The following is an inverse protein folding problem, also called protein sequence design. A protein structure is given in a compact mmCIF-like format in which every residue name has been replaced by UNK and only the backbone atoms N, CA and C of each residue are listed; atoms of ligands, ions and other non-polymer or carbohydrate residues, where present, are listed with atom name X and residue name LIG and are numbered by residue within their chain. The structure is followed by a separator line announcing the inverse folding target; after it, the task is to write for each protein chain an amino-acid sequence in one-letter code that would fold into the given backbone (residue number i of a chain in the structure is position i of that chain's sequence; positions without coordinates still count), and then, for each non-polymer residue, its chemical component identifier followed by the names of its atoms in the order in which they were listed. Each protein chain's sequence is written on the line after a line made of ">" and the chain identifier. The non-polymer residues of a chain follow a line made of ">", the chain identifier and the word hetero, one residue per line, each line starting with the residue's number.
data_IF_157739713950
#
_entry.id   IF_157739713950
#
_cell.length_a   1.000
_cell.length_b   1.000
_cell.length_c   1.000
_cell.angle_alpha   90.00
_cell.angle_beta   90.00
_cell.angle_gamma   90.00
#
_symmetry.space_group_name_H-M   'P 1'
#
loop_
_entity.id
_entity.type
_entity.pdbx_description
1 polymer ?
#
# COMPACT_ATOMS: atom_id res chain seq x y z
N UNK A 1 -18.53 -34.90 -34.06
CA UNK A 1 -17.60 -33.51 -34.13
C UNK A 1 -17.03 -33.22 -32.97
N UNK A 2 -15.82 -33.59 -32.25
CA UNK A 2 -15.02 -33.39 -31.60
C UNK A 2 -14.85 -32.10 -31.44
N UNK A 3 -15.21 -30.91 -30.46
CA UNK A 3 -14.51 -29.68 -31.19
C UNK A 3 -12.84 -29.28 -30.35
N UNK A 4 -12.09 -28.69 -31.18
CA UNK A 4 -10.74 -28.39 -30.74
C UNK A 4 -10.70 -27.48 -29.62
N UNK A 5 -10.68 -27.65 -28.65
CA UNK A 5 -10.81 -26.52 -27.82
C UNK A 5 -9.19 -26.56 -27.85
N UNK A 6 -8.32 -24.91 -28.77
CA UNK A 6 -7.11 -24.82 -28.66
C UNK A 6 -6.71 -24.10 -27.27
N UNK A 7 -5.46 -24.81 -26.40
CA UNK A 7 -4.78 -23.64 -25.55
C UNK A 7 -4.12 -23.18 -26.15
N UNK A 8 -4.75 -21.93 -25.70
CA UNK A 8 -3.69 -20.68 -26.10
C UNK A 8 -2.26 -20.74 -24.64
N UNK A 9 -1.11 -21.39 -25.58
CA UNK A 9 -0.04 -21.40 -24.22
C UNK A 9 0.15 -19.67 -23.91
N UNK A 10 -0.25 -19.27 -22.67
CA UNK A 10 0.36 -18.28 -22.47
C UNK A 10 1.26 -18.30 -21.32
N UNK A 11 2.97 -18.16 -22.40
CA UNK A 11 4.27 -18.00 -21.69
C UNK A 11 4.38 -16.91 -20.72
N UNK A 12 5.13 -16.77 -19.57
CA UNK A 12 5.81 -16.32 -18.62
C UNK A 12 6.15 -14.55 -19.43
N UNK A 13 5.59 -13.59 -19.29
CA UNK A 13 5.82 -12.11 -19.85
C UNK A 13 6.70 -11.34 -19.44
N UNK A 14 7.91 -11.34 -19.63
CA UNK A 14 8.58 -10.33 -19.02
C UNK A 14 8.71 -9.04 -19.43
N UNK A 15 7.76 -8.28 -18.26
CA UNK A 15 7.57 -7.39 -18.42
C UNK A 15 8.35 -6.30 -17.96
N UNK A 16 9.09 -5.72 -18.97
CA UNK A 16 10.01 -4.61 -18.53
C UNK A 16 9.60 -3.35 -18.49
N UNK A 17 8.71 -2.59 -17.52
CA UNK A 17 8.23 -1.52 -17.29
C UNK A 17 9.47 -0.18 -17.18
N UNK A 18 9.79 0.21 -18.40
CA UNK A 18 11.04 1.39 -17.88
C UNK A 18 11.09 2.29 -16.50
N UNK A 19 12.44 1.79 -16.21
CA UNK A 19 12.79 2.31 -14.88
C UNK A 19 13.04 4.12 -14.71
N UNK A 20 11.40 4.63 -14.97
CA UNK A 20 11.60 6.08 -14.48
C UNK A 20 12.35 5.99 -13.22
N UNK A 21 13.54 6.60 -12.90
CA UNK A 21 14.34 7.05 -11.47
C UNK A 21 13.56 8.26 -11.54
N UNK A 22 12.70 7.74 -10.07
CA UNK A 22 11.54 9.05 -9.29
C UNK A 22 12.86 9.93 -8.81
N UNK A 23 13.06 10.88 -9.05
CA UNK A 23 14.11 12.02 -8.62
C UNK A 23 12.90 12.54 -7.66
N UNK A 24 13.24 12.92 -6.42
CA UNK A 24 12.14 13.70 -5.75
C UNK A 24 12.91 15.04 -5.78
N UNK A 25 11.86 16.08 -6.17
CA UNK A 25 12.42 17.26 -5.88
C UNK A 25 13.80 17.49 -4.62
N UNK A 26 15.13 18.13 -4.91
CA UNK A 26 15.51 18.20 -3.86
C UNK A 26 15.36 19.57 -3.40
N UNK A 27 15.18 18.80 -1.53
CA UNK A 27 14.86 20.73 -0.45
C UNK A 27 15.94 21.17 -0.15
N UNK A 28 16.65 22.16 -0.65
CA UNK A 28 17.57 22.82 0.15
C UNK A 28 17.60 22.20 1.40
N UNK A 29 19.06 21.99 1.77
CA UNK A 29 19.65 21.47 2.43
C UNK A 29 19.55 22.09 4.06
N UNK A 30 18.57 21.37 4.54
CA UNK A 30 18.98 21.76 6.35
C UNK A 30 19.77 20.79 6.67
N UNK A 31 20.96 21.00 6.88
CA UNK A 31 22.01 20.74 8.15
C UNK A 31 21.44 20.00 8.96
N UNK A 32 21.04 18.96 9.58
CA UNK A 32 20.97 18.03 10.71
C UNK A 32 21.93 17.64 10.97
N UNK A 33 22.12 17.70 12.52
CA UNK A 33 23.34 16.69 12.64
C UNK A 33 23.13 14.96 12.75
N UNK A 34 23.92 14.05 12.78
CA UNK A 34 24.31 12.80 13.53
C UNK A 34 23.22 12.25 13.95
N UNK A 35 22.79 11.21 13.30
CA UNK A 35 22.02 9.80 13.67
C UNK A 35 23.04 8.47 13.33
N UNK A 36 24.12 8.57 14.05
CA UNK A 36 25.26 7.27 13.96
C UNK A 36 24.39 5.91 14.52
N UNK A 37 23.54 5.25 13.29
CA UNK A 37 22.99 4.07 13.48
C UNK A 37 24.63 2.97 13.26
N UNK A 38 25.04 2.46 14.55
CA UNK A 38 25.74 1.31 15.09
C UNK A 38 25.12 0.34 14.85
N UNK A 39 26.09 -0.30 13.36
CA UNK A 39 25.41 -1.62 13.16
C UNK A 39 26.31 -2.96 13.94
N UNK A 40 25.88 -3.96 14.52
CA UNK A 40 26.08 -5.00 15.30
C UNK A 40 27.73 -5.50 14.81
N UNK A 41 28.28 -5.64 15.60
CA UNK A 41 29.69 -6.92 15.12
C UNK A 41 29.28 -8.20 16.13
N UNK A 42 29.40 -9.25 15.31
CA UNK A 42 29.56 -10.41 15.66
C UNK A 42 30.25 -11.09 16.86
N UNK A 43 29.87 -12.08 17.52
CA UNK A 43 30.76 -12.70 18.93
C UNK A 43 29.66 -13.56 19.56
N UNK A 44 30.37 -14.99 18.70
CA UNK A 44 29.93 -16.24 19.38
C UNK A 44 30.52 -16.68 20.83
N UNK A 45 29.51 -17.15 22.11
CA UNK A 45 30.27 -18.43 22.40
C UNK A 45 29.25 -19.07 23.97
N UNK A 46 29.46 -19.75 24.45
CA UNK A 46 29.26 -20.59 25.81
C UNK A 46 27.43 -21.10 25.69
N UNK A 47 27.77 -22.18 25.61
CA UNK A 47 26.49 -22.95 26.19
C UNK A 47 26.59 -22.77 27.81
N UNK A 48 25.64 -22.80 28.49
CA UNK A 48 25.47 -23.60 29.97
C UNK A 48 24.10 -23.57 30.29
N UNK A 49 23.54 -24.45 30.87
CA UNK A 49 22.40 -24.76 31.84
C UNK A 49 21.58 -23.72 32.70
N UNK A 50 20.79 -23.72 33.26
CA UNK A 50 19.85 -23.90 33.64
C UNK A 50 19.00 -22.64 34.84
N UNK A 51 17.71 -22.99 34.84
CA UNK A 51 16.89 -22.91 36.08
C UNK A 51 16.39 -21.49 36.83
N UNK A 52 15.20 -21.32 36.76
CA UNK A 52 14.30 -20.52 37.59
C UNK A 52 14.74 -20.67 38.90
N UNK A 53 14.49 -19.27 39.90
CA UNK A 53 14.29 -19.33 41.21
C UNK A 53 14.99 -17.83 41.04
N UNK A 54 14.35 -16.92 42.51
CA UNK A 54 12.97 -16.62 42.99
C UNK A 54 13.10 -15.60 43.99
N UNK A 55 12.36 -14.54 44.71
CA UNK A 55 12.19 -13.96 45.90
C UNK A 55 12.59 -12.63 45.74
N UNK A 56 12.01 -11.38 45.89
CA UNK A 56 11.46 -10.38 46.80
C UNK A 56 12.85 -9.91 47.70
N UNK A 57 11.99 -8.53 48.11
CA UNK A 57 12.28 -7.56 49.05
C UNK A 57 13.51 -6.84 49.26
N UNK A 58 13.76 -5.59 48.98
CA UNK A 58 13.50 -4.76 50.25
C UNK A 58 13.61 -2.95 49.71
N UNK A 59 13.09 -2.34 50.66
CA UNK A 59 12.95 -1.21 50.74
C UNK A 59 13.73 0.16 50.96
N UNK A 60 14.14 1.15 50.26
CA UNK A 60 14.74 2.05 50.68
C UNK A 60 14.25 3.85 50.45
N UNK A 61 13.37 3.68 51.53
CA UNK A 61 12.25 5.71 51.36
C UNK A 61 13.14 6.59 51.30
N UNK A 62 12.99 7.43 51.13
CA UNK A 62 13.47 8.53 51.71
C UNK A 62 11.98 9.81 51.67
N UNK A 63 11.68 10.21 52.71
CA UNK A 63 10.46 11.33 52.50
C UNK A 63 11.36 12.91 52.82
N UNK A 64 10.36 14.10 52.55
CA UNK A 64 10.12 15.32 53.37
C UNK A 64 10.85 16.31 51.88
N UNK A 65 10.53 17.21 51.68
CA UNK A 65 9.23 17.91 52.21
C UNK A 65 8.33 19.24 51.40
N UNK A 66 6.94 18.99 51.48
CA UNK A 66 6.42 20.23 51.77
C UNK A 66 6.88 21.80 51.39
N UNK A 67 6.48 22.17 51.07
CA UNK A 67 6.50 23.86 50.50
C UNK A 67 4.88 23.88 49.98
N UNK A 68 3.77 24.55 50.24
CA UNK A 68 2.23 24.65 49.67
C UNK A 68 2.42 26.25 49.68
N UNK A 69 2.51 26.89 48.97
CA UNK A 69 1.46 28.27 48.71
C UNK A 69 0.38 28.38 47.71
N UNK A 70 -0.92 28.94 47.81
CA UNK A 70 -1.88 28.91 47.42
C UNK A 70 -1.95 30.39 46.58
N UNK A 71 -2.77 30.07 45.19
CA UNK A 71 -3.82 31.25 44.45
C UNK A 71 -3.67 32.76 44.73
N UNK A 72 -3.81 33.08 43.44
CA UNK A 72 -4.60 34.11 42.89
C UNK A 72 -4.81 34.29 41.65
N UNK A 73 -6.03 34.44 40.89
CA UNK A 73 -6.29 34.61 39.49
C UNK A 73 -5.69 35.95 39.31
N UNK A 74 -5.54 35.98 38.04
CA UNK A 74 -6.19 37.07 37.17
C UNK A 74 -5.87 37.21 35.51
N UNK A 75 -6.95 37.34 34.40
CA UNK A 75 -6.47 38.30 33.22
C UNK A 75 -5.83 37.88 32.14
N UNK A 76 -6.20 38.55 31.25
CA UNK A 76 -6.01 38.00 29.85
C UNK A 76 -5.12 38.18 28.97
N UNK A 77 -5.09 37.87 27.95
CA UNK A 77 -3.68 37.99 27.04
C UNK A 77 -4.09 36.45 25.55
N UNK A 78 -4.96 37.01 24.78
CA UNK A 78 -5.11 36.24 23.45
C UNK A 78 -3.92 36.88 22.63
N UNK A 79 -3.54 35.89 22.30
CA UNK A 79 -2.40 35.74 20.97
C UNK A 79 -2.60 34.79 20.41
N UNK A 80 -3.61 33.98 19.91
CA UNK A 80 -3.82 33.24 18.74
C UNK A 80 -3.08 34.03 17.14
N UNK A 81 -1.64 33.65 17.89
CA UNK A 81 -0.38 33.76 16.66
C UNK A 81 -0.97 33.31 15.68
N UNK A 82 -2.01 33.59 14.29
CA UNK A 82 -2.51 33.03 13.06
C UNK A 82 -1.17 32.35 12.01
N UNK A 83 -0.98 30.86 12.89
CA UNK A 83 -0.04 30.28 11.89
C UNK A 83 -0.83 29.36 11.06
N UNK A 84 -1.21 30.00 9.72
CA UNK A 84 -1.52 29.28 8.60
C UNK A 84 -2.50 27.79 8.44
N UNK A 85 -3.64 28.07 9.19
CA UNK A 85 -4.77 26.99 9.44
C UNK A 85 -5.20 26.68 7.81
N UNK A 86 -5.62 28.24 7.01
CA UNK A 86 -6.27 28.51 5.81
C UNK A 86 -5.61 27.52 4.25
N UNK A 87 -4.42 27.26 4.93
CA UNK A 87 -3.55 26.43 3.74
C UNK A 87 -3.62 24.94 3.89
N UNK A 88 -3.96 24.57 4.58
CA UNK A 88 -4.22 22.99 5.04
C UNK A 88 -5.12 22.00 4.20
N UNK A 89 -6.18 23.43 4.81
CA UNK A 89 -7.82 22.22 3.69
C UNK A 89 -7.70 22.39 2.82
N UNK A 90 -7.29 23.71 2.01
CA UNK A 90 -7.59 23.94 1.08
C UNK A 90 -6.28 23.21 0.08
N UNK A 91 -5.22 22.75 0.77
CA UNK A 91 -4.34 21.69 0.07
C UNK A 91 -5.12 20.36 -0.42
N UNK A 92 -5.64 19.88 0.93
CA UNK A 92 -6.24 18.47 0.77
C UNK A 92 -7.90 18.34 0.25
N UNK A 93 -8.46 19.57 -0.29
CA UNK A 93 -9.66 19.71 -1.04
C UNK A 93 -8.76 19.48 -2.60
N UNK A 94 -7.69 20.43 -2.76
CA UNK A 94 -7.23 20.56 -4.26
C UNK A 94 -6.78 18.59 -4.11
N UNK A 95 -5.99 17.73 -3.16
CA UNK A 95 -5.68 16.41 -3.29
C UNK A 95 -7.54 15.88 -3.90
N UNK A 96 -8.05 15.95 -3.17
CA UNK A 96 -9.00 15.30 -3.19
C UNK A 96 -10.08 15.23 -4.72
N UNK A 97 -9.73 16.32 -5.15
CA UNK A 97 -10.40 16.87 -6.51
C UNK A 97 -9.38 16.17 -7.52
N UNK A 98 -8.31 16.26 -7.56
CA UNK A 98 -7.63 15.54 -8.35
C UNK A 98 -7.66 14.29 -8.08
N UNK A 99 -7.52 13.80 -7.26
CA UNK A 99 -7.86 12.32 -7.36
C UNK A 99 -9.08 11.62 -8.02
N UNK A 100 -10.38 12.55 -7.25
CA UNK A 100 -12.07 12.74 -8.23
C UNK A 100 -11.30 12.35 -10.07
N UNK A 101 -10.83 13.92 -10.03
CA UNK A 101 -10.41 13.94 -11.92
C UNK A 101 -10.24 13.12 -12.41
N UNK A 102 -9.09 12.33 -11.72
CA UNK A 102 -8.06 11.04 -11.95
C UNK A 102 -8.90 10.06 -12.40
N UNK A 103 -9.55 9.27 -11.58
CA UNK A 103 -10.67 8.52 -11.23
C UNK A 103 -11.45 8.49 -12.28
N UNK A 104 -12.22 9.49 -12.40
CA UNK A 104 -13.21 9.75 -13.54
C UNK A 104 -13.51 9.03 -14.80
N UNK A 105 -12.44 8.80 -14.91
CA UNK A 105 -11.60 9.35 -16.79
C UNK A 105 -11.65 7.17 -16.32
N UNK A 106 -12.91 6.70 -17.31
CA UNK A 106 -12.95 5.56 -17.68
C UNK A 106 -13.23 4.94 -18.74
N UNK A 107 -12.83 3.80 -19.72
CA UNK A 107 -13.09 3.80 -21.04
C UNK A 107 -14.26 2.28 -20.78
N UNK A 108 -14.30 2.18 -22.04
CA UNK A 108 -15.57 0.95 -21.78
C UNK A 108 -14.47 -0.94 -21.49
N UNK A 109 -13.66 -1.09 -21.93
CA UNK A 109 -12.79 -1.68 -21.63
C UNK A 109 -12.37 -1.76 -20.54
N UNK A 110 -11.80 -0.87 -19.41
CA UNK A 110 -11.78 -0.67 -18.10
C UNK A 110 -13.46 -0.90 -17.42
N UNK A 111 -14.25 -0.72 -17.91
CA UNK A 111 -15.10 -0.72 -17.15
C UNK A 111 -15.64 -2.06 -17.01
N UNK A 112 -15.57 -2.66 -18.69
CA UNK A 112 -15.65 -4.45 -18.41
C UNK A 112 -14.79 -5.12 -17.84
N UNK A 113 -13.37 -4.89 -17.71
CA UNK A 113 -12.45 -5.76 -17.21
C UNK A 113 -12.66 -5.30 -15.04
N UNK A 114 -13.55 -4.28 -15.24
CA UNK A 114 -13.43 -4.00 -13.40
C UNK A 114 -14.87 -5.27 -12.86
N UNK A 115 -15.84 -4.44 -13.85
CA UNK A 115 -17.05 -5.76 -13.46
C UNK A 115 -16.89 -6.94 -13.66
N UNK A 116 -15.96 -7.64 -14.16
CA UNK A 116 -15.84 -9.11 -14.18
C UNK A 116 -14.71 -9.10 -13.16
N UNK A 117 -13.97 -8.36 -12.83
CA UNK A 117 -13.18 -8.75 -11.76
C UNK A 117 -13.82 -8.45 -10.15
N UNK A 118 -14.82 -7.80 -10.29
CA UNK A 118 -15.66 -7.63 -9.11
C UNK A 118 -16.23 -8.94 -9.19
N UNK A 119 -16.75 -9.62 -9.75
CA UNK A 119 -18.02 -10.61 -9.84
C UNK A 119 -16.89 -11.78 -9.57
N UNK A 120 -15.27 -12.34 -10.23
CA UNK A 120 -14.39 -12.74 -9.65
C UNK A 120 -14.12 -13.11 -8.51
N UNK A 121 -14.02 -12.15 -7.95
CA UNK A 121 -13.90 -11.98 -6.52
C UNK A 121 -14.78 -12.08 -5.48
N UNK A 122 -15.81 -11.48 -6.02
CA UNK A 122 -16.87 -11.72 -5.06
C UNK A 122 -17.38 -13.57 -4.93
N UNK A 123 -17.42 -14.43 -5.98
CA UNK A 123 -17.16 -15.48 -6.19
C UNK A 123 -16.05 -16.30 -5.82
N UNK A 124 -14.92 -15.92 -6.08
CA UNK A 124 -13.56 -16.54 -4.85
C UNK A 124 -14.26 -16.30 -3.24
N UNK A 125 -14.75 -15.05 -3.00
CA UNK A 125 -15.09 -14.90 -1.28
C UNK A 125 -16.23 -15.66 -1.07
N UNK A 126 -17.01 -15.79 -1.95
CA UNK A 126 -18.40 -16.68 -1.43
C UNK A 126 -18.06 -18.42 -1.81
N UNK A 127 -17.40 -19.01 -2.85
CA UNK A 127 -16.91 -20.50 -3.06
C UNK A 127 -16.10 -20.71 -1.68
N UNK A 128 -15.17 -20.03 -1.82
CA UNK A 128 -14.12 -19.94 -0.87
C UNK A 128 -12.59 -20.66 -1.49
N UNK A 129 -11.56 -20.34 -1.88
CA UNK A 129 -10.32 -21.38 -2.45
C UNK A 129 -9.86 -21.90 -1.38
N UNK A 130 -9.71 -22.89 -1.86
CA UNK A 130 -8.82 -24.04 -0.78
C UNK A 130 -7.43 -24.04 -1.70
N UNK A 131 -6.31 -23.22 -0.70
CA UNK A 131 -5.02 -22.20 -1.02
C UNK A 131 -4.21 -23.49 -0.39
N UNK A 132 -4.11 -24.62 -1.71
CA UNK A 132 -3.22 -25.45 -1.13
C UNK A 132 -1.56 -25.23 -0.64
N UNK A 133 -1.34 -23.53 -0.13
CA UNK A 133 -0.71 -22.75 0.18
C UNK A 133 -0.16 -22.96 1.69
N UNK A 134 -0.28 -23.33 2.45
CA UNK A 134 0.17 -24.14 3.41
C UNK A 134 -0.13 -22.81 4.89
N UNK A 135 -0.50 -21.48 4.59
CA UNK A 135 -0.92 -20.36 5.15
C UNK A 135 -1.96 -20.51 6.09
N UNK A 136 -1.64 -19.80 6.99
CA UNK A 136 -2.96 -20.00 8.10
C UNK A 136 -4.85 -19.43 7.51
N UNK A 137 -5.42 -19.82 8.22
CA UNK A 137 -7.30 -20.08 7.46
C UNK A 137 -7.85 -18.73 8.19
N UNK A 138 -6.99 -17.38 8.31
CA UNK A 138 -7.84 -15.90 8.80
C UNK A 138 -8.43 -15.10 7.95
N UNK A 139 -7.09 -15.45 6.62
CA UNK A 139 -7.36 -14.49 5.27
C UNK A 139 -7.25 -15.13 3.98
N UNK A 140 -7.79 -14.84 3.09
CA UNK A 140 -7.90 -15.91 1.89
C UNK A 140 -6.48 -15.41 1.13
N UNK A 141 -5.82 -16.86 0.85
CA UNK A 141 -4.79 -15.88 0.46
C UNK A 141 -4.24 -15.65 -1.20
N UNK A 142 -3.58 -13.95 -0.83
CA UNK A 142 -3.57 -13.26 -2.19
C UNK A 142 -3.04 -13.83 -3.37
N UNK A 143 -2.23 -14.59 -3.16
CA UNK A 143 -1.65 -15.25 -4.30
C UNK A 143 -2.50 -15.97 -4.87
N UNK A 144 -3.46 -17.10 -4.23
CA UNK A 144 -4.36 -17.84 -5.00
C UNK A 144 -5.52 -16.67 -5.25
N UNK A 145 -6.38 -15.83 -4.67
CA UNK A 145 -7.29 -14.92 -4.75
C UNK A 145 -6.42 -14.22 -6.13
N UNK A 146 -5.83 -13.64 -6.66
CA UNK A 146 -5.20 -13.05 -7.76
C UNK A 146 -5.18 -14.17 -8.48
N UNK A 147 -4.23 -15.48 -8.45
CA UNK A 147 -4.54 -16.32 -9.70
C UNK A 147 -5.84 -16.80 -9.75
N UNK A 148 -7.01 -17.15 -9.43
CA UNK A 148 -8.29 -17.62 -9.04
C UNK A 148 -8.82 -16.32 -10.38
N UNK A 149 -8.54 -14.78 -9.70
CA UNK A 149 -9.31 -14.14 -10.80
C UNK A 149 -8.72 -13.76 -11.80
N UNK A 150 -7.31 -14.05 -11.88
CA UNK A 150 -6.62 -14.39 -13.49
C UNK A 150 -7.76 -14.81 -14.14
N UNK A 151 -7.64 -16.33 -13.67
CA UNK A 151 -8.23 -17.50 -14.76
C UNK A 151 -9.42 -17.41 -14.62
N UNK A 152 -10.58 -16.53 -13.99
CA UNK A 152 -11.98 -16.07 -14.44
C UNK A 152 -12.14 -14.81 -15.45
N UNK A 153 -10.85 -14.06 -15.34
CA UNK A 153 -11.12 -13.11 -16.47
C UNK A 153 -10.73 -13.60 -18.01
N UNK A 154 -9.92 -14.71 -17.30
CA UNK A 154 -9.34 -15.13 -18.76
C UNK A 154 -10.45 -16.30 -19.72
N UNK A 155 -11.48 -16.75 -18.67
CA UNK A 155 -12.84 -17.31 -18.88
C UNK A 155 -13.33 -16.93 -19.72
N UNK A 156 -13.66 -15.61 -18.73
CA UNK A 156 -14.31 -14.47 -19.40
C UNK A 156 -14.05 -13.48 -21.16
N UNK A 157 -12.66 -14.13 -21.40
CA UNK A 157 -12.13 -13.54 -22.82
C UNK A 157 -11.28 -12.46 -22.59
N UNK A 158 -10.65 -12.18 -21.48
CA UNK A 158 -9.78 -11.03 -21.52
C UNK A 158 -8.49 -12.14 -21.71
N UNK A 159 -7.81 -11.08 -22.12
CA UNK A 159 -6.17 -11.56 -22.34
C UNK A 159 -5.30 -10.99 -21.55
N UNK A 160 -5.73 -11.67 -19.83
CA UNK A 160 -5.21 -11.38 -18.51
C UNK A 160 -3.92 -12.17 -18.40
N UNK A 161 -2.88 -11.32 -17.81
CA UNK A 161 -1.83 -12.51 -17.28
C UNK A 161 -1.10 -12.18 -15.47
N UNK A 162 -1.13 -12.45 -14.34
CA UNK A 162 -0.25 -12.14 -13.62
C UNK A 162 0.62 -11.73 -13.41
N UNK A 163 1.18 -10.71 -13.11
CA UNK A 163 2.56 -9.65 -13.36
C UNK A 163 2.99 -9.41 -12.03
N UNK A 164 4.56 -9.44 -12.10
CA UNK A 164 5.55 -9.23 -10.79
C UNK A 164 6.70 -8.05 -11.05
N UNK A 165 6.39 -6.99 -10.45
CA UNK A 165 7.66 -5.97 -10.65
C UNK A 165 8.24 -6.21 -9.66
N UNK A 166 9.66 -5.88 -9.69
CA UNK A 166 11.11 -5.89 -8.74
C UNK A 166 11.86 -4.41 -8.52
N UNK A 167 11.82 -3.89 -7.70
CA UNK A 167 12.87 -2.67 -7.68
C UNK A 167 13.91 -3.11 -6.59
N UNK A 168 14.95 -2.14 -6.94
CA UNK A 168 16.14 -2.49 -6.26
C UNK A 168 16.03 -1.22 -5.08
N UNK A 169 15.91 -1.29 -4.26
CA UNK A 169 17.09 -0.30 -3.13
C UNK A 169 17.31 1.38 -3.58
N UNK A 170 16.87 2.33 -3.23
CA UNK A 170 17.58 3.45 -3.30
C UNK A 170 17.96 4.12 -1.92
N UNK A 171 18.43 5.05 -1.98
CA UNK A 171 18.99 5.78 -0.54
C UNK A 171 17.40 5.98 0.49
N UNK A 172 16.44 6.40 -0.06
CA UNK A 172 15.12 6.53 0.69
C UNK A 172 13.45 5.17 0.14
N UNK A 173 14.26 4.47 -0.78
CA UNK A 173 13.23 3.66 -1.22
C UNK A 173 13.92 2.30 -0.96
N UNK A 174 13.31 1.17 -0.17
CA UNK A 174 13.50 -0.06 0.09
C UNK A 174 13.70 -0.57 -0.86
N UNK A 175 13.91 -2.03 -1.00
CA UNK A 175 13.77 -3.07 -2.13
C UNK A 175 12.33 -3.32 -1.85
N UNK A 176 11.85 -3.89 -3.36
CA UNK A 176 10.36 -4.36 -2.97
C UNK A 176 10.06 -5.42 -4.03
N UNK A 177 8.99 -5.79 -4.58
CA UNK A 177 8.35 -6.23 -5.41
C UNK A 177 6.85 -6.10 -5.28
N UNK A 178 5.99 -6.17 -6.20
CA UNK A 178 4.39 -5.69 -6.28
C UNK A 178 4.20 -7.00 -7.95
N UNK A 179 2.58 -7.38 -6.78
CA UNK A 179 2.40 -8.84 -7.75
C UNK A 179 0.91 -7.55 -8.42
N UNK A 180 0.65 -7.78 -10.07
CA UNK A 180 -0.76 -7.11 -10.19
C UNK A 180 -1.43 -7.97 -11.49
N UNK A 181 -2.24 -7.71 -12.00
CA UNK A 181 -3.10 -8.06 -12.78
C UNK A 181 -2.54 -7.31 -14.21
N UNK A 182 -2.16 -7.89 -15.15
CA UNK A 182 -2.14 -7.17 -16.86
C UNK A 182 -3.24 -7.86 -17.66
N UNK A 183 -3.89 -6.92 -18.48
CA UNK A 183 -4.73 -7.47 -19.56
C UNK A 183 -4.27 -6.21 -20.74
N UNK A 184 -4.31 -7.12 -21.96
CA UNK A 184 -3.92 -6.81 -23.45
C UNK A 184 -5.42 -6.49 -24.30
N UNK A 185 -5.82 -5.67 -24.55
CA UNK A 185 -6.70 -5.71 -25.74
C UNK A 185 -6.06 -5.00 -27.23
N UNK A 186 -6.20 -6.08 -28.10
CA UNK A 186 -5.55 -5.44 -29.59
C UNK A 186 -7.28 -4.34 -29.93
N UNK A 187 -6.75 -3.53 -30.21
CA UNK A 187 -7.54 -2.73 -30.93
C UNK A 187 -7.29 -2.13 -32.51
N UNK A 188 -8.27 -1.93 -33.50
CA UNK A 188 -7.90 -1.52 -34.89
C UNK A 188 -6.54 -0.15 -34.58
N UNK A 189 -6.96 0.10 -33.52
CA UNK A 189 -5.60 2.00 -33.10
C UNK A 189 -4.20 1.34 -32.29
N UNK A 190 -3.79 0.03 -32.37
CA UNK A 190 -3.30 -0.75 -31.90
C UNK A 190 -3.53 -1.52 -29.98
N UNK A 191 -2.09 -1.73 -29.60
CA UNK A 191 -2.26 -2.23 -28.37
C UNK A 191 -2.99 -1.54 -27.40
N UNK A 192 -4.03 -1.80 -26.64
CA UNK A 192 -3.93 -0.70 -25.14
C UNK A 192 -4.14 -2.19 -24.02
N UNK A 193 -2.93 -1.43 -23.57
CA UNK A 193 -2.85 -2.28 -21.78
C UNK A 193 -3.56 -1.79 -20.58
N UNK A 194 -3.50 -2.35 -19.69
CA UNK A 194 -4.18 -1.89 -18.62
C UNK A 194 -4.30 -2.60 -17.21
N UNK A 195 -3.63 -2.05 -16.18
CA UNK A 195 -3.30 -2.97 -15.06
C UNK A 195 -4.51 -2.73 -14.08
N UNK A 196 -4.79 -3.70 -13.25
CA UNK A 196 -5.75 -4.61 -12.45
C UNK A 196 -5.63 -5.01 -11.34
N UNK A 197 -5.29 -3.76 -10.09
CA UNK A 197 -5.26 -3.80 -8.71
C UNK A 197 -6.69 -4.14 -8.15
N UNK A 198 -6.58 -5.78 -7.51
CA UNK A 198 -7.60 -6.04 -6.62
C UNK A 198 -8.14 -5.38 -5.23
N UNK A 199 -6.93 -4.87 -4.79
CA UNK A 199 -7.50 -4.27 -3.44
C UNK A 199 -6.19 -2.78 -3.23
N UNK A 200 -6.60 -1.80 -4.65
CA UNK A 200 -5.55 -0.47 -4.41
C UNK A 200 -5.23 0.15 -3.02
N UNK A 201 -6.96 0.07 -2.07
CA UNK A 201 -7.00 1.17 -1.47
C UNK A 201 -5.62 0.38 -0.02
N UNK A 202 -5.79 -0.51 0.30
CA UNK A 202 -4.85 -1.41 0.60
C UNK A 202 -3.17 -0.76 0.61
N UNK A 203 -2.90 -0.99 -0.56
CA UNK A 203 -1.41 -0.36 -0.62
C UNK A 203 -1.26 0.86 -0.48
N UNK A 204 -2.10 1.36 -0.32
CA UNK A 204 -2.19 2.90 0.84
C UNK A 204 -2.28 3.21 2.30
N UNK A 205 -2.62 2.31 2.66
CA UNK A 205 -2.49 1.87 4.23
C UNK A 205 -1.57 1.70 4.91
N UNK A 206 -1.38 3.21 5.79
CA UNK A 206 -0.25 3.08 6.76
C UNK A 206 -0.42 2.86 8.16
N UNK A 207 0.38 2.86 8.97
CA UNK A 207 0.16 2.86 10.17
C UNK A 207 -0.16 3.37 11.20
N UNK A 208 0.48 4.79 11.01
CA UNK A 208 0.12 6.00 11.21
C UNK A 208 0.09 7.44 10.84
N UNK A 209 -1.51 7.18 9.55
CA UNK A 209 -1.76 8.77 8.99
C UNK A 209 -2.26 9.11 9.75
N UNK A 210 -2.71 10.85 9.46
CA UNK A 210 -3.29 11.63 9.85
C UNK A 210 -4.54 11.05 9.01
N UNK A 211 -5.93 11.51 10.03
CA UNK A 211 -7.38 11.97 9.29
C UNK A 211 -7.55 12.37 7.80
N UNK A 212 -6.66 13.39 7.75
CA UNK A 212 -6.99 13.84 6.39
C UNK A 212 -6.06 12.79 5.43
N UNK A 213 -5.18 12.06 5.55
CA UNK A 213 -4.27 11.01 4.43
C UNK A 213 -5.41 10.17 4.74
N UNK A 214 -5.94 9.44 5.92
CA UNK A 214 -7.04 8.52 5.73
C UNK A 214 -8.74 8.78 5.04
N UNK A 215 -8.71 10.21 4.91
CA UNK A 215 -10.17 10.40 4.10
C UNK A 215 -9.34 10.38 2.85
N UNK A 216 -8.52 10.69 2.31
CA UNK A 216 -7.63 10.52 0.76
C UNK A 216 -8.26 9.00 0.43
N UNK A 217 -7.65 8.55 1.02
CA UNK A 217 -7.38 7.09 0.96
C UNK A 217 -8.73 6.14 0.92
N UNK A 218 -9.64 6.96 1.76
CA UNK A 218 -10.84 5.74 1.68
C UNK A 218 -11.50 6.36 -0.01
N UNK A 219 -11.25 7.41 -0.33
CA UNK A 219 -11.90 8.11 -1.84
C UNK A 219 -11.46 6.79 -3.15
N UNK A 220 -10.24 5.99 -2.55
CA UNK A 220 -9.68 5.24 -3.69
C UNK A 220 -10.53 3.87 -3.51
N UNK A 221 -10.70 3.78 -4.78
CA UNK A 221 -11.02 2.37 -4.86
C UNK A 221 -10.69 1.18 -4.58
N UNK A 222 -11.27 0.29 -4.00
CA UNK A 222 -10.48 -1.26 -3.76
C UNK A 222 -10.40 -1.87 -4.75
N UNK A 223 -10.76 -2.00 -6.16
CA UNK A 223 -10.80 -2.99 -7.17
C UNK A 223 -10.34 -1.31 -8.60
N UNK A 224 -9.09 -0.97 -8.74
CA UNK A 224 -8.36 -0.24 -9.34
C UNK A 224 -8.01 -0.84 -10.58
N UNK A 225 -8.72 -0.44 -12.09
CA UNK A 225 -8.55 -0.93 -13.40
C UNK A 225 -8.89 0.83 -14.00
N UNK A 226 -7.16 0.58 -14.86
CA UNK A 226 -6.70 1.88 -15.53
C UNK A 226 -5.48 1.45 -16.15
N UNK A 227 -4.87 2.49 -16.92
CA UNK A 227 -3.43 2.45 -17.71
C UNK A 227 -2.73 2.67 -17.16
N UNK A 228 -1.28 2.40 -16.80
CA UNK A 228 -0.38 2.76 -16.20
C UNK A 228 0.08 4.18 -15.92
N UNK A 229 0.15 5.26 -16.98
CA UNK A 229 -0.14 6.61 -16.77
C UNK A 229 -1.00 7.26 -15.53
N UNK A 230 -2.45 6.86 -15.79
CA UNK A 230 -3.67 7.12 -14.82
C UNK A 230 -2.67 6.86 -13.31
N UNK A 231 -2.78 5.45 -13.21
CA UNK A 231 -1.83 5.49 -12.14
C UNK A 231 -1.04 5.52 -11.51
N UNK A 232 0.15 6.13 -11.97
CA UNK A 232 1.11 6.94 -12.23
C UNK A 232 0.92 8.18 -11.40
N UNK A 233 -0.60 8.70 -11.85
CA UNK A 233 -0.76 9.87 -11.31
C UNK A 233 -1.67 9.71 -10.01
N UNK A 234 -2.58 8.78 -9.80
CA UNK A 234 -3.19 8.78 -8.63
C UNK A 234 -1.81 8.22 -7.45
N UNK A 235 -1.01 7.55 -7.98
CA UNK A 235 0.58 7.43 -7.02
C UNK A 235 1.06 8.32 -6.43
N UNK A 236 1.04 9.61 -6.89
CA UNK A 236 1.48 11.16 -6.56
C UNK A 236 1.32 11.54 -5.71
N UNK A 237 -0.30 11.50 -5.76
CA UNK A 237 -1.72 12.47 -4.96
C UNK A 237 -1.36 11.65 -3.41
#
# INVERSE_FOLDING_TARGET
>A
MAGITARISWSHRNLTYGYQEFKFPDQPDSSSSDIEFGFLEDGDDGFFFGSCNGSADEVRGNEMADLGFGNDDDDEGKEKDGIGVENAGDYWESQHQLLEGTLRRTSSLESRIRNAAKEALNDVRRLGIVCGCGKSMTESCRVCVMREVCCRLQNAGFNTAVCRSKWRSSANIPSGEHTFLDVIEESRKGEVRVIVELNLRAEFEIARASDDYNRLVQRLPQIYVGKVERLNNVIKI
#
